data_IF_805274141497
#
_entry.id   IF_805274141497
#
_cell.length_a   1.000
_cell.length_b   1.000
_cell.length_c   1.000
_cell.angle_alpha   90.00
_cell.angle_beta   90.00
_cell.angle_gamma   90.00
#
_symmetry.space_group_name_H-M   'P 1'
#
loop_
_entity.id
_entity.type
_entity.pdbx_description
1 polymer ?
#
# COMPACT_ATOMS: atom_id res chain seq x y z
N UNK A 1 7.28 -4.35 20.34
CA UNK A 1 6.90 -3.90 18.97
C UNK A 1 7.39 -2.44 19.40
N UNK A 2 8.18 -1.69 18.62
CA UNK A 2 8.82 -0.61 18.72
C UNK A 2 7.68 0.60 18.68
N UNK A 3 7.75 1.41 19.99
CA UNK A 3 7.10 3.17 19.82
C UNK A 3 8.23 3.90 19.18
N UNK A 4 8.74 3.31 18.32
CA UNK A 4 9.21 4.38 16.94
C UNK A 4 8.38 4.38 16.02
N UNK A 5 7.53 3.15 15.38
CA UNK A 5 6.76 2.82 14.11
C UNK A 5 5.68 3.81 14.44
N UNK A 6 5.18 4.09 15.21
CA UNK A 6 3.95 5.01 15.53
C UNK A 6 4.28 6.58 15.37
N UNK A 7 5.22 7.17 15.93
CA UNK A 7 5.85 8.48 15.70
C UNK A 7 6.15 8.81 14.20
N UNK A 8 6.67 7.69 13.17
CA UNK A 8 6.76 7.84 11.74
C UNK A 8 5.63 7.97 11.19
N UNK A 9 4.37 7.66 11.49
CA UNK A 9 3.36 7.33 11.07
C UNK A 9 2.53 9.27 10.75
N UNK A 10 3.10 10.26 11.96
CA UNK A 10 2.28 11.39 11.85
C UNK A 10 3.32 12.68 11.13
N UNK A 11 4.29 12.40 11.26
CA UNK A 11 5.41 12.98 10.81
C UNK A 11 6.19 13.17 9.30
N UNK A 12 5.86 11.63 9.05
CA UNK A 12 6.01 11.22 7.69
C UNK A 12 5.33 11.70 6.31
N UNK A 13 5.39 12.37 5.58
CA UNK A 13 4.75 13.04 4.53
C UNK A 13 4.11 11.77 3.46
N UNK A 14 2.97 11.87 2.95
CA UNK A 14 1.70 10.86 2.62
C UNK A 14 3.11 10.35 1.30
N UNK A 15 4.00 10.84 0.84
CA UNK A 15 4.08 9.76 0.06
C UNK A 15 4.90 8.92 0.47
N UNK A 16 5.72 9.58 1.83
CA UNK A 16 7.17 8.66 2.49
C UNK A 16 5.85 7.16 3.02
N UNK A 17 4.74 8.19 3.60
CA UNK A 17 4.06 6.58 4.61
C UNK A 17 3.47 6.22 3.36
N UNK A 18 3.02 6.45 2.07
CA UNK A 18 2.52 5.29 0.89
C UNK A 18 4.02 4.52 0.63
N UNK A 19 4.90 4.92 0.39
CA UNK A 19 6.17 4.03 -0.19
C UNK A 19 6.34 3.15 0.65
N UNK A 20 6.37 3.28 2.25
CA UNK A 20 6.89 2.31 3.31
C UNK A 20 5.49 1.30 3.10
N UNK A 21 4.50 1.48 3.20
CA UNK A 21 3.34 0.48 3.10
C UNK A 21 3.40 -0.66 2.19
N UNK A 22 3.63 0.36 0.81
CA UNK A 22 3.77 -0.20 -0.84
C UNK A 22 4.70 -1.52 -0.30
N UNK A 23 6.14 -1.02 0.05
CA UNK A 23 7.46 -1.80 0.81
C UNK A 23 7.08 -2.78 1.49
N UNK A 24 5.64 -2.64 2.66
CA UNK A 24 5.55 -3.77 3.56
C UNK A 24 4.74 -4.81 2.53
N UNK A 25 3.96 -4.46 1.47
CA UNK A 25 3.00 -5.25 0.89
C UNK A 25 3.95 -6.44 -0.54
N UNK A 26 4.76 -5.40 -0.65
CA UNK A 26 6.11 -6.12 -1.48
C UNK A 26 6.63 -7.15 -0.80
N UNK A 27 7.34 -7.24 0.58
CA UNK A 27 7.44 -8.09 1.18
C UNK A 27 6.76 -9.07 1.51
N UNK A 28 5.42 -9.01 1.79
CA UNK A 28 4.47 -9.86 1.80
C UNK A 28 4.43 -10.77 1.33
N UNK A 29 4.50 -10.01 0.00
CA UNK A 29 3.78 -11.11 -1.66
C UNK A 29 5.11 -11.80 -2.46
N UNK A 30 6.08 -11.31 -2.11
CA UNK A 30 7.33 -11.38 -3.03
C UNK A 30 7.15 -12.99 -2.32
N UNK A 31 7.22 -13.68 -1.05
CA UNK A 31 7.34 -15.03 -0.94
C UNK A 31 6.51 -16.34 -1.88
N UNK A 32 5.52 -15.22 -2.63
CA UNK A 32 4.48 -16.13 -3.48
C UNK A 32 3.92 -15.09 -5.10
N UNK A 33 5.65 -15.43 -5.62
CA UNK A 33 5.53 -15.28 -7.15
C UNK A 33 5.30 -13.76 -7.46
N UNK A 34 4.43 -13.17 -6.39
CA UNK A 34 3.69 -11.82 -7.38
C UNK A 34 4.98 -10.63 -6.98
N UNK A 35 4.77 -9.81 -8.30
CA UNK A 35 5.74 -8.57 -8.13
C UNK A 35 4.72 -7.46 -7.87
N UNK A 36 5.58 -6.05 -7.09
CA UNK A 36 5.05 -5.08 -6.68
C UNK A 36 5.49 -4.03 -7.34
N UNK A 37 4.99 -2.83 -7.86
CA UNK A 37 5.33 -1.96 -8.79
C UNK A 37 4.87 -0.93 -7.84
N UNK A 38 4.78 0.03 -7.60
CA UNK A 38 4.71 1.44 -6.57
C UNK A 38 4.74 2.65 -6.97
N UNK A 39 4.43 3.59 -7.02
CA UNK A 39 5.55 5.09 -7.30
C UNK A 39 3.87 6.35 -7.56
N UNK A 40 4.51 7.20 -7.66
CA UNK A 40 3.43 8.18 -7.90
C UNK A 40 3.34 8.71 -9.35
N UNK A 41 2.20 9.10 -9.77
CA UNK A 41 1.93 9.27 -11.43
C UNK A 41 2.32 11.27 -11.35
N UNK A 42 3.21 11.17 -12.21
CA UNK A 42 3.68 12.55 -12.48
C UNK A 42 2.85 13.62 -12.81
N UNK A 43 1.29 13.18 -13.96
CA UNK A 43 0.93 13.77 -14.29
C UNK A 43 -0.55 14.56 -13.20
N UNK A 44 -1.03 13.44 -12.36
CA UNK A 44 -2.10 13.59 -11.38
C UNK A 44 -1.60 13.49 -10.16
N UNK A 45 -0.22 13.53 -9.64
CA UNK A 45 0.31 13.34 -8.44
C UNK A 45 -0.51 11.98 -7.75
N UNK A 46 -1.33 11.41 -8.33
CA UNK A 46 -1.85 10.14 -7.50
C UNK A 46 -1.04 9.36 -7.08
N UNK A 47 -0.68 8.55 -5.75
CA UNK A 47 -0.17 7.22 -6.13
C UNK A 47 -1.08 5.92 -6.83
N UNK A 48 0.06 5.38 -6.93
CA UNK A 48 -0.28 3.77 -7.52
C UNK A 48 0.27 2.41 -6.99
N UNK A 49 -0.15 1.25 -7.09
CA UNK A 49 0.40 0.60 -6.38
C UNK A 49 -0.53 -0.90 -7.14
N UNK A 50 0.48 -1.81 -8.07
CA UNK A 50 -0.20 -2.51 -8.73
C UNK A 50 0.96 -4.39 -7.65
N UNK A 51 -0.08 -4.89 -8.05
CA UNK A 51 0.35 -6.27 -7.43
C UNK A 51 0.17 -7.10 -8.57
N UNK A 52 0.61 -7.87 -9.27
CA UNK A 52 0.61 -8.60 -10.56
C UNK A 52 1.21 -10.38 -10.42
N UNK A 53 0.80 -11.27 -10.87
CA UNK A 53 1.01 -12.49 -10.86
C UNK A 53 1.40 -13.04 -12.89
N UNK A 54 1.41 -14.22 -12.75
CA UNK A 54 1.69 -14.49 -14.14
C UNK A 54 -0.01 -14.85 -14.86
N UNK A 55 -0.69 -14.60 -14.05
CA UNK A 55 -2.38 -14.59 -14.63
C UNK A 55 -3.30 -13.60 -14.45
N UNK A 56 -2.41 -12.73 -13.34
CA UNK A 56 -3.52 -11.47 -13.03
C UNK A 56 -2.77 -10.49 -12.42
N UNK A 57 -3.61 -8.92 -12.87
CA UNK A 57 -2.87 -7.53 -12.34
C UNK A 57 -3.63 -7.32 -11.83
N UNK A 58 -3.32 -6.45 -10.63
CA UNK A 58 -4.18 -5.58 -9.57
C UNK A 58 -3.81 -4.16 -9.96
N UNK A 59 -4.50 -3.47 -9.72
CA UNK A 59 -4.02 -1.62 -10.04
C UNK A 59 -5.23 -1.40 -9.20
N UNK A 60 -4.10 -0.52 -8.08
CA UNK A 60 -4.84 0.73 -7.60
C UNK A 60 -4.08 1.83 -7.49
N UNK A 61 -5.44 3.12 -7.58
CA UNK A 61 -4.94 4.54 -7.71
C UNK A 61 -5.67 5.09 -6.60
N UNK A 62 -4.69 6.19 -5.97
CA UNK A 62 -5.09 6.74 -4.68
C UNK A 62 -4.30 8.10 -4.75
N UNK A 63 -5.26 8.72 -4.48
CA UNK A 63 -4.91 10.07 -4.87
C UNK A 63 -3.88 11.13 -3.26
N UNK A 64 -3.44 11.98 -3.18
CA UNK A 64 -2.66 11.68 -2.00
C UNK A 64 -3.37 12.21 -0.08
N UNK A 65 -4.92 13.01 -0.58
CA UNK A 65 -5.62 13.61 0.33
C UNK A 65 -6.28 12.40 0.94
N UNK A 66 -6.29 11.25 -0.11
CA UNK A 66 -6.71 9.47 0.38
C UNK A 66 -5.66 9.00 1.09
N UNK A 67 -4.54 9.02 0.95
CA UNK A 67 -3.02 8.55 1.80
C UNK A 67 -3.04 9.75 2.99
N UNK A 68 -2.86 10.83 3.03
CA UNK A 68 -3.03 11.67 4.21
C UNK A 68 -4.63 11.31 5.23
N UNK A 69 -5.36 11.23 4.83
CA UNK A 69 -7.16 10.55 5.63
C UNK A 69 -6.14 9.44 5.81
N UNK A 70 -5.91 8.32 5.71
CA UNK A 70 -5.80 7.16 5.96
C UNK A 70 -4.45 7.06 7.32
N UNK A 71 -3.28 8.26 6.75
CA UNK A 71 -2.40 8.53 7.89
C UNK A 71 -2.89 8.71 9.56
N UNK A 72 -3.69 9.84 9.02
CA UNK A 72 -4.70 10.28 10.47
C UNK A 72 -5.13 9.58 11.22
N UNK A 73 -5.69 8.52 10.63
CA UNK A 73 -6.13 7.62 10.95
C UNK A 73 -5.95 6.43 12.10
N UNK A 74 -4.49 5.75 11.37
CA UNK A 74 -3.84 4.99 12.25
C UNK A 74 -2.53 4.56 11.13
N UNK A 75 -1.47 4.16 12.06
CA UNK A 75 -0.17 3.71 10.69
C UNK A 75 -0.50 2.59 9.98
N UNK A 76 -1.66 1.58 10.27
CA UNK A 76 -1.77 0.40 9.63
C UNK A 76 -3.15 0.23 8.81
N UNK A 77 -3.65 1.44 8.77
CA UNK A 77 -5.01 2.11 7.58
C UNK A 77 -4.76 2.32 6.61
N UNK A 78 -3.53 2.61 6.15
CA UNK A 78 -3.39 2.71 4.29
C UNK A 78 -3.44 0.56 3.83
N UNK A 79 -2.22 0.00 4.97
CA UNK A 79 -2.15 -1.61 4.55
C UNK A 79 -3.51 -2.15 4.59
N UNK A 80 -4.46 -1.80 5.31
CA UNK A 80 -5.61 -2.80 5.47
C UNK A 80 -6.46 -1.73 4.28
N UNK A 81 -6.05 -0.73 3.90
CA UNK A 81 -7.50 -0.57 2.90
C UNK A 81 -6.56 -1.04 1.78
N UNK A 82 -5.58 -0.81 1.11
CA UNK A 82 -4.97 -1.70 0.22
C UNK A 82 -5.83 -3.12 0.03
N UNK A 83 -5.14 -3.59 1.33
CA UNK A 83 -5.35 -5.09 0.97
C UNK A 83 -7.12 -5.53 1.05
N UNK A 84 -7.76 -4.83 1.49
CA UNK A 84 -9.64 -4.66 1.02
C UNK A 84 -9.85 -4.49 -0.18
N UNK A 85 -9.18 -3.17 -1.12
CA UNK A 85 -9.38 -2.82 -2.63
C UNK A 85 -8.79 -4.45 -3.37
N UNK A 86 -7.57 -4.63 -2.59
CA UNK A 86 -7.12 -6.16 -3.71
C UNK A 86 -7.75 -7.20 -3.62
N UNK A 87 -8.82 -7.25 -2.43
CA UNK A 87 -9.48 -8.30 -2.23
C UNK A 87 -10.81 -8.30 -3.10
N UNK A 88 -11.66 -6.94 -3.25
CA UNK A 88 -12.38 -6.87 -4.08
C UNK A 88 -12.23 -7.45 -5.29
N UNK A 89 -10.75 -6.72 -5.98
CA UNK A 89 -10.97 -7.37 -7.31
C UNK A 89 -10.17 -8.45 -7.50
N UNK A 90 -10.32 -9.67 -6.12
CA UNK A 90 -10.06 -11.03 -6.26
C UNK A 90 -8.62 -11.25 -6.01
N UNK A 91 -7.35 -10.68 -5.40
CA UNK A 91 -6.50 -11.05 -4.74
C UNK A 91 -6.95 -11.42 -3.50
N UNK A 92 -5.90 -12.91 -3.29
CA UNK A 92 -6.40 -13.58 -2.22
C UNK A 92 -5.56 -12.91 -0.95
N UNK A 93 -6.22 -11.91 -0.34
CA UNK A 93 -5.23 -11.18 0.83
C UNK A 93 -4.99 -12.13 1.88
N UNK A 94 -5.70 -12.79 2.17
CA UNK A 94 -5.80 -13.83 3.57
C UNK A 94 -4.18 -14.23 3.11
N UNK A 95 -4.00 -14.65 2.14
CA UNK A 95 -2.54 -15.46 1.63
C UNK A 95 -1.19 -14.96 1.96
N UNK A 96 -0.82 -13.40 2.50
CA UNK A 96 -0.20 -13.10 2.83
C UNK A 96 -0.03 -12.01 4.20
N UNK A 97 -1.09 -12.68 5.07
CA UNK A 97 -1.25 -12.41 5.99
C UNK A 97 -0.29 -12.77 7.26
#
# INVERSE_FOLDING_TARGET
>A
MSLAFGYYSKAADPESFFKTTAGIIKRKVSSRNYRVDAGQSFLTGHFYITVEDEAAKYRLILSKEKSAELQDKSQDSLEIFLWSEFEKQGLPSYKFQ
#
